data_IF_113878494791
#
_entry.id   IF_113878494791
#
_cell.length_a   1.000
_cell.length_b   1.000
_cell.length_c   1.000
_cell.angle_alpha   90.00
_cell.angle_beta   90.00
_cell.angle_gamma   90.00
#
_symmetry.space_group_name_H-M   'P 1'
#
loop_
_entity.id
_entity.type
_entity.pdbx_description
1 polymer ?
#
# COMPACT_ATOMS: atom_id res chain seq x y z
N UNK A 1 7.06 7.79 3.71
CA UNK A 1 6.58 6.63 5.30
C UNK A 1 7.35 5.08 5.37
N UNK A 2 7.88 5.67 6.49
CA UNK A 2 8.72 4.73 6.85
C UNK A 2 8.15 3.29 7.12
N UNK A 3 8.80 2.22 7.16
CA UNK A 3 8.58 1.18 6.74
C UNK A 3 8.42 0.29 8.01
N UNK A 4 7.56 0.63 8.75
CA UNK A 4 7.80 0.19 10.49
C UNK A 4 7.85 -1.43 10.19
N UNK A 5 8.72 -2.08 10.83
CA UNK A 5 9.05 -3.37 10.80
C UNK A 5 7.38 -3.96 11.08
N UNK A 6 6.85 -5.00 11.12
CA UNK A 6 5.64 -6.00 11.63
C UNK A 6 5.91 -6.00 13.11
N UNK A 7 5.14 -5.21 13.68
CA UNK A 7 4.48 -4.79 15.62
C UNK A 7 4.44 -6.24 16.06
N UNK A 8 4.14 -7.58 15.55
CA UNK A 8 4.15 -8.82 16.43
C UNK A 8 5.26 -9.87 16.17
N UNK A 9 6.21 -9.50 14.99
CA UNK A 9 6.85 -10.19 15.00
C UNK A 9 8.58 -9.28 14.38
N UNK A 10 8.33 -8.43 14.33
CA UNK A 10 9.88 -7.46 13.83
C UNK A 10 10.48 -7.91 13.19
N UNK A 11 9.46 -8.88 11.85
CA UNK A 11 10.34 -8.60 10.27
C UNK A 11 9.82 -7.47 9.46
N UNK A 12 10.44 -6.78 8.77
CA UNK A 12 10.17 -6.23 7.30
C UNK A 12 8.79 -7.08 7.13
N UNK A 13 7.71 -5.86 6.88
CA UNK A 13 6.64 -6.11 5.61
C UNK A 13 7.19 -6.13 4.34
N UNK A 14 6.27 -7.52 3.57
CA UNK A 14 6.93 -7.13 2.05
C UNK A 14 5.77 -6.11 1.54
N UNK A 15 5.88 -5.97 0.33
CA UNK A 15 4.45 -4.90 -0.39
C UNK A 15 3.55 -6.02 -1.00
N UNK A 16 2.64 -5.80 -0.34
CA UNK A 16 1.52 -6.47 -1.02
C UNK A 16 0.41 -5.76 -2.25
N UNK A 17 0.53 -4.45 -1.90
CA UNK A 17 -0.15 -3.28 -2.87
C UNK A 17 0.63 -2.30 -3.42
N UNK A 18 0.18 -1.86 -4.72
CA UNK A 18 1.06 -0.63 -5.03
C UNK A 18 0.30 0.32 -5.60
N UNK A 19 0.43 1.65 -5.76
CA UNK A 19 -0.76 2.99 -5.97
C UNK A 19 -0.50 2.68 -7.34
N UNK A 20 -2.00 2.52 -8.19
CA UNK A 20 -1.87 2.67 -9.68
C UNK A 20 -1.57 3.94 -10.21
N UNK A 21 -1.46 4.82 -9.32
CA UNK A 21 -1.21 6.44 -10.11
C UNK A 21 0.09 6.60 -10.04
N UNK A 22 1.30 6.08 -9.19
CA UNK A 22 1.93 6.82 -8.51
C UNK A 22 3.55 5.44 -8.09
N UNK A 23 2.85 4.36 -8.36
CA UNK A 23 3.37 3.16 -8.38
C UNK A 23 4.34 3.04 -6.51
N UNK A 24 3.72 4.32 -6.00
CA UNK A 24 4.58 3.67 -4.60
C UNK A 24 3.76 2.65 -3.64
N UNK A 25 4.43 1.69 -2.80
CA UNK A 25 3.37 1.05 -1.86
C UNK A 25 2.42 1.92 -1.28
N UNK A 26 1.57 1.30 -1.44
CA UNK A 26 0.20 1.57 -0.51
C UNK A 26 -0.47 0.25 0.53
N UNK A 27 0.33 -0.83 0.36
CA UNK A 27 -0.09 -1.66 1.90
C UNK A 27 1.08 -2.83 1.45
N UNK A 28 1.03 -3.13 2.83
CA UNK A 28 2.57 -4.04 3.34
C UNK A 28 1.96 -5.61 3.71
N UNK A 29 1.94 -6.50 3.62
CA UNK A 29 1.92 -7.75 4.16
C UNK A 29 3.00 -8.38 4.74
N UNK A 30 2.72 -8.66 5.84
CA UNK A 30 3.49 -9.78 7.05
C UNK A 30 3.66 -10.83 6.28
N UNK A 31 4.59 -11.68 5.73
CA UNK A 31 4.50 -12.84 5.34
C UNK A 31 4.67 -13.58 6.72
N UNK A 32 5.29 -13.46 7.64
CA UNK A 32 5.01 -14.38 8.73
C UNK A 32 3.97 -14.67 9.46
N UNK A 33 3.27 -13.53 10.25
CA UNK A 33 2.27 -12.96 10.61
C UNK A 33 0.78 -13.22 9.84
N UNK A 34 1.14 -13.17 8.54
CA UNK A 34 -0.12 -13.38 7.29
C UNK A 34 -0.92 -12.02 7.71
N UNK A 35 -0.26 -11.08 8.21
CA UNK A 35 -1.38 -10.05 8.55
C UNK A 35 -1.00 -8.70 7.50
N UNK A 36 -1.99 -7.94 6.78
CA UNK A 36 -1.64 -6.93 6.52
C UNK A 36 -2.01 -5.82 6.71
N UNK A 37 -1.54 -5.06 6.52
CA UNK A 37 -1.68 -3.16 7.08
C UNK A 37 -3.11 -2.66 6.23
N UNK A 38 -3.29 -1.62 6.82
CA UNK A 38 -4.37 -1.12 6.42
C UNK A 38 -3.92 -0.41 5.22
N UNK A 39 -4.62 0.01 4.16
CA UNK A 39 -4.19 0.37 2.78
C UNK A 39 -4.32 1.80 2.58
N UNK A 40 -2.78 1.98 2.16
CA UNK A 40 -2.80 3.54 2.92
C UNK A 40 -3.58 4.10 1.23
N UNK A 41 -4.01 5.71 1.13
CA UNK A 41 -3.87 6.46 -0.07
C UNK A 41 -3.51 7.84 0.23
N UNK A 42 -2.49 7.78 -0.95
CA UNK A 42 -1.65 9.09 -1.09
C UNK A 42 -2.75 9.92 -1.78
N UNK A 43 -3.34 10.90 -0.60
CA UNK A 43 -4.31 12.23 -0.84
C UNK A 43 -3.79 12.84 -2.31
N UNK A 44 -2.70 13.08 -2.71
CA UNK A 44 -2.26 13.67 -3.48
C UNK A 44 -2.38 12.50 -5.33
N UNK A 45 -2.96 11.21 -4.97
CA UNK A 45 -3.40 10.15 -6.01
C UNK A 45 -4.75 9.89 -6.19
N UNK A 46 -5.73 10.12 -4.87
CA UNK A 46 -6.89 10.60 -5.09
C UNK A 46 -7.62 11.27 -5.83
N UNK A 47 -7.07 12.67 -6.10
CA UNK A 47 -7.85 13.47 -7.05
C UNK A 47 -7.63 12.90 -8.39
N UNK A 48 -6.55 11.97 -8.48
CA UNK A 48 -6.27 11.61 -9.95
C UNK A 48 -7.05 10.47 -10.50
N UNK A 49 -7.01 9.47 -9.04
CA UNK A 49 -7.75 8.35 -9.48
C UNK A 49 -9.23 8.29 -10.30
N UNK A 50 -9.86 9.80 -9.58
CA UNK A 50 -11.23 10.13 -10.72
C UNK A 50 -11.03 10.14 -11.84
N UNK A 51 -9.85 10.30 -12.74
CA UNK A 51 -9.84 9.91 -14.05
C UNK A 51 -9.93 9.06 -14.72
N UNK A 52 -9.64 7.75 -13.87
CA UNK A 52 -9.13 6.64 -14.57
C UNK A 52 -10.29 5.73 -15.07
N UNK A 53 -11.31 5.90 -14.69
CA UNK A 53 -13.06 6.11 -14.94
C UNK A 53 -13.55 5.52 -16.62
N UNK A 54 -12.59 6.09 -17.67
CA UNK A 54 -13.18 6.56 -18.86
C UNK A 54 -12.19 5.80 -19.93
N UNK A 55 -12.08 4.47 -19.83
CA UNK A 55 -11.04 3.93 -21.62
C UNK A 55 -11.86 2.49 -21.26
N UNK A 56 -12.95 2.10 -21.70
CA UNK A 56 -13.85 0.72 -21.68
C UNK A 56 -14.47 0.79 -23.02
#
# INVERSE_FOLDING_TARGET
MRTDNCRKCGKEPSIAKYCDVCHQAIQFECKICQKLTDEQIHSKCIAKRSKISIAA
#
